data_IF_318539318882
#
_entry.id   IF_318539318882
#
_cell.length_a   1.000
_cell.length_b   1.000
_cell.length_c   1.000
_cell.angle_alpha   90.00
_cell.angle_beta   90.00
_cell.angle_gamma   90.00
#
_symmetry.space_group_name_H-M   'P 1'
#
loop_
_entity.id
_entity.type
_entity.pdbx_description
1 polymer ?
#
# COMPACT_ATOMS: atom_id res chain seq x y z
N UNK A 1 -15.30 -11.42 33.03
CA UNK A 1 -13.98 -10.83 33.11
C UNK A 1 -13.11 -11.98 32.89
N UNK A 2 -12.45 -11.67 31.22
CA UNK A 2 -11.13 -12.42 31.56
C UNK A 2 -10.45 -12.55 31.83
N UNK A 3 -9.88 -13.58 32.78
CA UNK A 3 -8.51 -13.69 33.92
C UNK A 3 -7.46 -13.22 32.75
N UNK A 4 -6.83 -12.19 33.60
CA UNK A 4 -5.27 -11.07 32.74
C UNK A 4 -4.26 -12.34 31.95
N UNK A 5 -4.43 -13.37 33.00
CA UNK A 5 -3.50 -14.80 32.87
C UNK A 5 -3.77 -15.58 31.27
N UNK A 6 -5.06 -15.38 31.60
CA UNK A 6 -5.89 -15.97 30.32
C UNK A 6 -5.31 -15.42 28.77
N UNK A 7 -5.43 -14.06 28.99
CA UNK A 7 -5.23 -12.78 27.86
C UNK A 7 -3.59 -13.00 27.70
N UNK A 8 -2.51 -13.00 28.59
CA UNK A 8 -1.42 -13.34 28.02
C UNK A 8 -1.16 -14.47 27.59
N UNK A 9 -1.63 -15.46 28.07
CA UNK A 9 -1.49 -17.00 27.61
C UNK A 9 -1.34 -16.66 25.80
N UNK A 10 -2.53 -16.54 25.68
CA UNK A 10 -3.46 -15.98 24.22
C UNK A 10 -2.76 -15.00 23.64
N UNK A 11 -1.95 -13.97 23.74
CA UNK A 11 -1.21 -13.09 23.28
C UNK A 11 0.08 -13.78 22.88
N UNK A 12 0.87 -14.44 24.00
CA UNK A 12 1.53 -14.85 23.77
C UNK A 12 1.75 -15.98 22.54
N UNK A 13 0.69 -16.82 22.54
CA UNK A 13 0.66 -17.93 22.03
C UNK A 13 0.87 -17.31 20.18
N UNK A 14 -0.25 -15.89 20.09
CA UNK A 14 -0.27 -15.01 19.00
C UNK A 14 1.21 -14.92 18.43
N UNK A 15 1.73 -13.81 19.20
CA UNK A 15 3.15 -13.65 18.75
C UNK A 15 3.95 -14.38 18.24
N UNK A 16 3.82 -15.65 19.34
CA UNK A 16 5.13 -16.32 19.13
C UNK A 16 4.51 -17.11 17.90
N UNK A 17 3.12 -17.49 17.33
CA UNK A 17 2.76 -18.35 16.30
C UNK A 17 3.18 -17.23 15.18
N UNK A 18 2.96 -16.04 15.17
CA UNK A 18 3.79 -14.95 14.12
C UNK A 18 4.94 -15.35 14.08
N UNK A 19 6.03 -15.05 15.15
CA UNK A 19 7.21 -15.25 14.63
C UNK A 19 7.36 -16.45 14.23
N UNK A 20 7.04 -17.96 13.96
CA UNK A 20 6.99 -19.32 13.49
C UNK A 20 6.62 -19.05 12.20
N UNK A 21 5.75 -18.29 11.84
CA UNK A 21 5.06 -18.10 10.47
C UNK A 21 5.90 -17.10 9.96
N UNK A 22 6.37 -16.13 10.66
CA UNK A 22 7.40 -15.20 9.88
C UNK A 22 8.71 -16.01 9.50
N UNK A 23 9.38 -16.83 10.25
CA UNK A 23 10.71 -17.56 10.23
C UNK A 23 10.61 -18.78 9.32
N UNK A 24 9.15 -19.06 8.81
CA UNK A 24 8.31 -20.16 7.49
C UNK A 24 8.59 -19.72 6.89
N UNK A 25 8.12 -18.33 6.31
CA UNK A 25 7.85 -17.56 5.09
C UNK A 25 9.66 -17.04 4.58
N UNK A 26 10.64 -16.35 5.56
CA UNK A 26 11.58 -16.20 5.49
C UNK A 26 12.42 -17.29 4.96
N UNK A 27 12.03 -18.60 5.30
CA UNK A 27 12.94 -19.73 4.61
C UNK A 27 12.34 -19.97 2.99
N UNK A 28 11.45 -19.78 2.92
CA UNK A 28 10.41 -20.22 1.66
C UNK A 28 11.23 -18.96 0.77
N UNK A 29 11.73 -17.98 1.21
CA UNK A 29 11.98 -16.90 0.32
C UNK A 29 10.65 -15.89 -0.13
N UNK A 30 9.34 -15.54 0.95
CA UNK A 30 7.84 -15.67 0.64
C UNK A 30 8.04 -14.01 1.83
N UNK A 31 7.63 -13.41 1.62
CA UNK A 31 6.93 -11.91 2.75
C UNK A 31 5.97 -12.81 3.23
N UNK A 32 6.10 -12.59 4.34
CA UNK A 32 5.12 -12.70 5.47
C UNK A 32 4.08 -12.78 5.56
N UNK A 33 3.62 -11.44 5.03
CA UNK A 33 2.27 -10.93 5.03
C UNK A 33 1.41 -11.55 4.32
N UNK A 34 1.20 -12.46 3.69
CA UNK A 34 0.09 -13.58 3.06
C UNK A 34 -0.11 -14.42 4.25
N UNK A 35 1.28 -14.88 4.89
CA UNK A 35 0.79 -16.20 6.09
C UNK A 35 0.35 -15.84 7.41
N UNK A 36 0.47 -13.93 7.44
CA UNK A 36 -0.35 -13.70 8.26
C UNK A 36 -1.78 -13.34 8.60
N UNK A 37 -1.87 -13.12 7.15
CA UNK A 37 -3.23 -12.56 6.66
C UNK A 37 -4.00 -14.41 6.47
N UNK A 38 -3.66 -15.31 6.21
CA UNK A 38 -4.03 -16.78 6.14
C UNK A 38 -4.60 -17.63 7.68
N UNK A 39 -3.00 -16.98 8.33
CA UNK A 39 -3.52 -17.03 9.51
C UNK A 39 -4.45 -16.39 10.31
N UNK A 40 -4.69 -15.23 10.56
CA UNK A 40 -5.64 -14.07 10.91
C UNK A 40 -7.14 -14.87 9.96
N UNK A 41 -7.24 -15.86 8.96
CA UNK A 41 -8.56 -16.27 8.26
C UNK A 41 -8.89 -17.50 8.98
N UNK A 42 -7.56 -18.30 9.68
CA UNK A 42 -8.18 -19.58 10.11
C UNK A 42 -8.13 -19.17 11.12
N UNK A 43 -7.90 -18.31 12.18
CA UNK A 43 -8.19 -18.47 13.28
C UNK A 43 -9.33 -17.00 13.88
N UNK A 44 -10.16 -16.39 12.53
CA UNK A 44 -11.02 -15.64 12.87
C UNK A 44 -12.65 -16.40 13.02
N UNK A 45 -13.79 -15.44 13.11
CA UNK A 45 -15.08 -15.90 13.10
C UNK A 45 -15.22 -16.77 11.76
N UNK A 46 -15.93 -17.91 12.32
CA UNK A 46 -16.34 -18.46 11.26
C UNK A 46 -14.79 -19.60 10.84
N UNK A 47 -13.41 -19.35 11.09
CA UNK A 47 -12.22 -20.17 10.43
C UNK A 47 -11.91 -21.45 10.96
N UNK A 48 -11.22 -22.60 10.86
CA UNK A 48 -10.77 -23.81 11.50
C UNK A 48 -10.71 -23.95 13.12
N UNK A 49 -10.19 -22.43 13.79
CA UNK A 49 -9.70 -22.62 15.03
C UNK A 49 -10.33 -21.10 15.48
N UNK A 50 -11.77 -21.20 15.64
CA UNK A 50 -11.69 -19.25 15.98
C UNK A 50 -11.39 -18.88 17.35
N UNK A 51 -10.56 -18.04 18.12
CA UNK A 51 -9.89 -17.47 19.07
C UNK A 51 -11.21 -16.47 19.33
N UNK A 52 -11.67 -16.64 20.77
CA UNK A 52 -12.65 -15.98 21.33
C UNK A 52 -11.98 -14.41 22.06
N UNK A 53 -11.19 -14.52 21.37
CA UNK A 53 -9.95 -13.19 21.89
C UNK A 53 -10.45 -12.03 21.92
N UNK A 54 -10.05 -11.21 23.04
CA UNK A 54 -9.89 -9.61 23.04
C UNK A 54 -9.57 -8.71 21.73
N UNK A 55 -10.71 -8.44 20.90
CA UNK A 55 -10.70 -7.95 19.74
C UNK A 55 -10.70 -6.76 19.82
N UNK A 56 -10.98 -5.95 21.21
CA UNK A 56 -10.50 -4.54 21.15
C UNK A 56 -8.99 -4.28 21.42
N UNK A 57 -8.20 -5.04 22.00
CA UNK A 57 -6.86 -5.33 22.18
C UNK A 57 -5.98 -5.22 20.39
N UNK A 58 -6.53 -6.15 19.69
CA UNK A 58 -5.85 -6.61 18.84
C UNK A 58 -6.36 -5.52 17.49
N UNK A 59 -7.78 -4.62 18.28
CA UNK A 59 -7.64 -3.13 16.52
C UNK A 59 -7.07 -2.61 16.95
N UNK A 60 -7.28 -2.09 18.36
CA UNK A 60 -5.90 -1.28 18.94
C UNK A 60 -4.86 -1.41 18.15
N UNK A 61 -3.93 -2.40 18.75
CA UNK A 61 -2.35 -2.97 18.11
C UNK A 61 -2.62 -2.75 16.56
N UNK A 62 -3.81 -2.86 15.58
CA UNK A 62 -3.89 -2.92 14.25
C UNK A 62 -3.86 -1.77 13.64
N UNK A 63 -4.31 -0.61 14.65
CA UNK A 63 -4.67 0.43 14.38
C UNK A 63 -3.22 1.47 14.64
N UNK A 64 -2.33 0.74 15.41
CA UNK A 64 -1.21 1.38 15.43
C UNK A 64 -0.32 1.16 14.48
N UNK A 65 -0.65 -0.60 14.24
CA UNK A 65 0.53 -0.63 13.37
C UNK A 65 0.35 -0.13 11.43
N UNK A 66 -0.86 0.32 11.71
CA UNK A 66 -1.25 1.42 10.31
C UNK A 66 -0.31 2.60 10.52
N UNK A 67 -0.70 3.11 11.64
CA UNK A 67 0.46 3.96 12.11
C UNK A 67 1.60 4.23 11.80
N UNK A 68 2.27 3.21 12.56
CA UNK A 68 3.49 3.38 12.20
C UNK A 68 4.20 2.79 10.92
N UNK A 69 3.52 2.02 10.23
CA UNK A 69 3.76 2.11 8.81
C UNK A 69 3.80 3.20 8.26
N UNK A 70 2.89 4.09 8.07
CA UNK A 70 3.08 5.47 7.56
C UNK A 70 3.79 6.54 8.28
N UNK A 71 4.00 6.31 9.24
CA UNK A 71 5.24 6.94 9.88
C UNK A 71 6.42 6.73 9.22
N UNK A 72 6.82 5.65 9.12
CA UNK A 72 7.79 4.81 8.52
C UNK A 72 8.28 4.75 7.31
N UNK A 73 7.41 5.47 6.82
CA UNK A 73 7.07 5.36 4.96
C UNK A 73 7.05 7.30 4.99
N UNK A 74 6.52 7.99 5.93
CA UNK A 74 6.80 9.59 5.97
C UNK A 74 8.40 9.69 6.00
N UNK A 75 9.53 8.53 7.28
CA UNK A 75 10.71 8.83 7.14
C UNK A 75 11.26 8.32 6.31
N UNK A 76 10.56 7.85 5.03
CA UNK A 76 12.19 7.33 3.96
C UNK A 76 11.58 8.85 2.44
N UNK A 77 11.11 9.83 3.12
CA UNK A 77 10.88 11.07 1.95
C UNK A 77 11.45 12.43 2.84
N UNK A 78 12.58 13.11 2.33
CA UNK A 78 12.56 14.30 2.77
C UNK A 78 11.52 15.37 1.99
N UNK A 79 11.00 16.40 2.86
CA UNK A 79 10.32 17.33 1.89
C UNK A 79 10.57 18.28 0.81
N UNK A 80 11.57 17.85 0.01
CA UNK A 80 12.47 18.61 -1.04
C UNK A 80 12.22 16.77 -2.18
N UNK A 81 12.42 15.92 -1.96
CA UNK A 81 11.88 15.19 -2.71
C UNK A 81 11.40 14.60 -3.12
N UNK A 82 9.58 14.60 -2.07
CA UNK A 82 8.52 14.76 -1.85
C UNK A 82 7.98 15.45 -3.00
N UNK A 83 8.36 17.03 -3.28
CA UNK A 83 7.70 18.20 -3.92
C UNK A 83 8.60 17.75 -5.41
N UNK A 84 9.60 17.08 -5.12
CA UNK A 84 9.77 17.18 -6.63
C UNK A 84 9.43 15.65 -7.62
N UNK A 85 9.26 14.74 -6.64
CA UNK A 85 8.80 13.01 -7.02
C UNK A 85 7.28 13.60 -7.65
N UNK A 86 6.67 14.46 -6.51
CA UNK A 86 5.20 15.24 -7.41
C UNK A 86 5.66 16.07 -8.19
N UNK A 87 6.46 17.23 -8.83
CA UNK A 87 6.15 17.26 -9.88
C UNK A 87 7.16 16.80 -11.51
N UNK A 88 7.67 15.41 -10.92
CA UNK A 88 8.28 14.65 -12.27
C UNK A 88 7.04 13.50 -12.27
N UNK A 89 6.39 13.02 -11.86
CA UNK A 89 5.49 11.78 -11.43
C UNK A 89 3.97 12.06 -11.36
N UNK A 90 3.50 13.52 -11.71
CA UNK A 90 1.85 13.50 -11.77
C UNK A 90 1.50 13.25 -12.51
N UNK A 91 2.01 13.06 -13.98
CA UNK A 91 1.08 12.63 -15.45
C UNK A 91 1.26 11.14 -15.05
N UNK A 92 2.00 10.31 -14.32
CA UNK A 92 2.19 9.25 -14.16
C UNK A 92 1.10 8.58 -13.29
N UNK A 93 1.07 9.42 -12.11
CA UNK A 93 -0.03 9.51 -11.23
C UNK A 93 -1.64 9.97 -11.85
N UNK A 94 -1.72 10.35 -12.51
CA UNK A 94 -2.99 10.63 -13.48
C UNK A 94 -3.16 9.28 -13.79
N UNK A 95 -1.89 8.95 -14.72
CA UNK A 95 -2.68 7.65 -15.66
C UNK A 95 -2.95 6.20 -14.89
N UNK A 96 -1.84 6.54 -13.83
CA UNK A 96 -2.22 5.09 -12.78
C UNK A 96 -3.57 5.70 -12.12
N UNK A 97 -4.05 6.38 -11.72
CA UNK A 97 -5.48 6.63 -10.66
C UNK A 97 -6.44 6.19 -12.41
N UNK A 98 -6.53 6.82 -13.49
CA UNK A 98 -7.42 6.32 -14.19
C UNK A 98 -7.34 5.01 -14.82
N UNK A 99 -6.13 4.51 -14.67
CA UNK A 99 -6.05 2.65 -15.57
C UNK A 99 -6.59 2.34 -14.37
N UNK A 100 -6.28 2.19 -13.23
CA UNK A 100 -6.60 1.45 -11.71
C UNK A 100 -7.93 1.99 -11.08
N UNK A 101 -8.21 2.85 -10.51
CA UNK A 101 -9.71 3.15 -10.22
C UNK A 101 -10.86 2.98 -11.29
N UNK A 102 -10.70 2.59 -12.83
CA UNK A 102 -12.23 3.00 -13.41
C UNK A 102 -12.24 1.27 -13.36
N UNK A 103 -11.26 0.18 -13.29
CA UNK A 103 -11.80 -1.22 -13.50
C UNK A 103 -12.76 -1.36 -12.49
N UNK A 104 -12.67 -0.90 -11.01
CA UNK A 104 -13.33 -1.14 -9.81
C UNK A 104 -14.73 -0.40 -9.88
N UNK A 105 -14.64 1.21 -10.17
CA UNK A 105 -15.87 1.72 -10.43
C UNK A 105 -16.73 0.91 -11.59
N UNK A 106 -16.26 0.54 -12.98
CA UNK A 106 -16.95 0.00 -13.72
C UNK A 106 -17.35 -1.18 -13.01
N UNK A 107 -16.96 -2.14 -12.49
CA UNK A 107 -17.67 -3.58 -12.29
C UNK A 107 -18.65 -3.04 -10.79
N UNK A 108 -18.46 -2.09 -9.75
CA UNK A 108 -19.51 -1.55 -9.00
C UNK A 108 -20.80 -1.24 -9.77
N UNK A 109 -20.58 -0.35 -10.98
CA UNK A 109 -21.82 -0.31 -12.04
C UNK A 109 -22.58 -1.51 -12.52
N UNK A 110 -21.49 -2.43 -13.24
CA UNK A 110 -21.83 -3.64 -13.33
C UNK A 110 -22.69 -5.01 -12.58
N UNK A 111 -22.11 -4.54 -11.19
CA UNK A 111 -23.19 -5.50 -10.11
C UNK A 111 -24.38 -4.48 -9.97
N UNK A 112 -24.63 -3.46 -10.08
CA UNK A 112 -25.61 -2.62 -9.82
C UNK A 112 -25.52 -1.99 -8.61
N UNK A 113 -24.13 -1.73 -7.91
CA UNK A 113 -24.17 -1.11 -6.57
C UNK A 113 -24.42 0.53 -6.30
N UNK A 114 -24.37 0.84 -7.64
CA UNK A 114 -24.58 2.21 -8.03
C UNK A 114 -23.57 3.25 -7.44
N UNK A 115 -23.78 4.76 -7.57
CA UNK A 115 -22.62 5.71 -7.76
C UNK A 115 -21.77 5.37 -6.65
N UNK A 116 -22.26 4.92 -5.37
CA UNK A 116 -21.41 4.98 -3.87
C UNK A 116 -20.46 3.48 -4.07
N UNK A 117 -20.97 2.44 -4.24
CA UNK A 117 -20.45 1.20 -4.21
C UNK A 117 -19.35 1.80 -5.46
N UNK A 118 -19.38 1.85 -6.65
CA UNK A 118 -18.63 1.95 -7.77
C UNK A 118 -17.65 2.86 -7.31
N UNK A 119 -17.88 4.15 -6.79
CA UNK A 119 -16.93 5.13 -6.03
C UNK A 119 -15.79 4.31 -5.05
N UNK A 120 -16.70 3.37 -3.68
CA UNK A 120 -15.85 2.73 -3.11
C UNK A 120 -14.52 1.69 -3.91
N UNK A 121 -14.87 0.89 -4.72
CA UNK A 121 -14.55 -0.21 -5.21
C UNK A 121 -13.42 0.44 -6.36
N UNK A 122 -13.94 2.00 -6.54
CA UNK A 122 -12.99 2.58 -7.71
C UNK A 122 -11.74 2.50 -6.55
N UNK A 123 -11.57 3.44 -5.38
CA UNK A 123 -10.47 3.40 -4.13
C UNK A 123 -10.01 2.10 -4.00
N UNK A 124 -10.88 1.02 -3.86
CA UNK A 124 -10.24 -0.61 -3.46
C UNK A 124 -9.17 -0.87 -4.77
N UNK A 125 -9.56 -0.51 -5.96
CA UNK A 125 -8.79 -0.99 -6.65
C UNK A 125 -7.31 -0.14 -7.20
N UNK A 126 -7.54 1.48 -7.10
CA UNK A 126 -6.83 2.42 -7.21
C UNK A 126 -5.44 1.95 -6.06
N UNK A 127 -5.49 2.10 -5.00
CA UNK A 127 -4.19 2.33 -3.85
C UNK A 127 -3.45 0.58 -4.07
N UNK A 128 -2.45 0.69 -4.01
CA UNK A 128 -1.14 -0.18 -3.73
C UNK A 128 -0.77 -0.08 -2.58
N UNK A 129 -0.19 -0.90 -1.75
CA UNK A 129 0.00 -1.23 -0.69
C UNK A 129 1.93 -0.79 -0.52
N UNK A 130 1.88 0.57 0.04
CA UNK A 130 3.39 0.89 0.26
C UNK A 130 4.17 -0.23 1.39
N UNK A 131 3.71 -0.69 2.16
CA UNK A 131 4.14 -1.66 3.10
C UNK A 131 4.72 -2.63 2.67
N UNK A 132 3.69 -3.57 1.63
CA UNK A 132 3.71 -5.01 1.23
C UNK A 132 5.27 -4.42 -0.29
N UNK A 133 5.00 -3.22 -0.79
CA UNK A 133 6.07 -2.81 -1.90
C UNK A 133 7.63 -2.83 -1.12
N UNK A 134 7.59 -1.56 -0.26
CA UNK A 134 8.71 -1.55 0.40
C UNK A 134 9.41 -3.05 0.77
N UNK A 135 8.98 -3.83 1.61
CA UNK A 135 9.09 -5.08 1.92
C UNK A 135 9.71 -5.47 0.53
N UNK A 136 9.17 -6.24 -0.49
CA UNK A 136 9.45 -6.97 -1.26
C UNK A 136 10.75 -6.21 -2.63
N UNK A 137 10.58 -5.05 -1.81
CA UNK A 137 11.88 -4.30 -2.66
C UNK A 137 12.95 -4.31 -1.89
N UNK A 138 12.97 -4.78 -0.40
CA UNK A 138 14.41 -5.03 0.40
C UNK A 138 14.61 -6.27 0.27
N UNK A 139 13.36 -7.33 0.67
CA UNK A 139 13.59 -8.78 0.50
C UNK A 139 14.52 -9.07 -1.50
N UNK A 140 13.99 -8.55 -2.11
CA UNK A 140 14.64 -8.85 -3.44
C UNK A 140 16.13 -8.12 -3.77
N UNK A 141 16.45 -7.45 -2.86
CA UNK A 141 17.49 -6.51 -3.14
C UNK A 141 17.42 -5.26 -4.08
N UNK A 142 16.57 -4.47 -4.40
CA UNK A 142 16.00 -3.79 -5.45
C UNK A 142 15.90 -1.87 -4.81
N UNK A 143 16.23 -1.54 -3.83
CA UNK A 143 16.18 -0.91 -3.28
C UNK A 143 17.10 0.66 -4.14
N UNK A 144 18.26 0.19 -4.06
CA UNK A 144 19.41 0.62 -5.29
C UNK A 144 19.10 0.72 -6.61
N UNK A 145 17.97 0.31 -7.25
CA UNK A 145 17.36 -0.02 -8.65
C UNK A 145 17.33 1.30 -9.18
N UNK A 146 17.22 1.80 -10.30
CA UNK A 146 17.08 3.13 -11.29
C UNK A 146 15.75 2.78 -10.65
N UNK A 147 14.61 2.35 -11.11
CA UNK A 147 13.20 1.73 -11.12
C UNK A 147 12.68 2.46 -9.86
N UNK A 148 13.40 1.85 -8.66
CA UNK A 148 12.68 2.32 -6.99
C UNK A 148 12.04 3.46 -7.38
N UNK A 149 13.16 4.88 -7.21
CA UNK A 149 12.41 6.08 -6.99
C UNK A 149 11.09 6.48 -7.89
N UNK A 150 11.10 5.66 -9.17
CA UNK A 150 9.79 5.84 -9.69
C UNK A 150 8.50 5.39 -9.22
N UNK A 151 8.78 4.04 -8.52
CA UNK A 151 8.18 2.77 -7.97
C UNK A 151 7.12 4.14 -6.86
N UNK A 152 8.15 4.94 -5.74
CA UNK A 152 8.17 5.19 -4.59
C UNK A 152 7.11 6.41 -4.78
N UNK A 153 7.76 7.31 -5.98
CA UNK A 153 6.89 8.47 -6.69
C UNK A 153 5.60 8.46 -7.20
N UNK A 154 5.15 7.11 -7.55
CA UNK A 154 3.73 6.75 -7.57
C UNK A 154 3.04 6.46 -6.36
N UNK A 155 3.53 5.72 -4.98
CA UNK A 155 3.17 5.46 -4.36
C UNK A 155 2.69 6.67 -3.66
N UNK A 156 3.73 7.91 -3.51
CA UNK A 156 3.51 9.14 -2.65
C UNK A 156 2.23 9.59 -3.09
N UNK A 157 2.08 9.49 -4.63
CA UNK A 157 1.01 10.24 -5.56
C UNK A 157 -0.07 9.30 -4.79
N UNK A 158 -0.52 8.28 -4.87
CA UNK A 158 -1.43 7.51 -4.13
C UNK A 158 -1.94 7.75 -3.28
N UNK A 159 -0.60 8.02 -2.00
CA UNK A 159 -1.27 8.33 -0.83
C UNK A 159 -1.63 9.41 -0.26
N UNK A 160 -1.00 10.19 -1.16
CA UNK A 160 -1.21 11.83 -1.53
C UNK A 160 -3.18 11.88 -2.12
N UNK A 161 -3.53 11.44 -2.89
CA UNK A 161 -4.52 11.12 -3.30
C UNK A 161 -5.34 9.98 -2.40
N UNK A 162 -5.44 9.43 -1.71
CA UNK A 162 -6.17 8.97 -0.69
C UNK A 162 -6.05 9.96 0.64
N UNK A 163 -5.60 11.10 0.50
CA UNK A 163 -5.29 11.83 1.57
C UNK A 163 -6.99 12.77 1.24
N UNK A 164 -7.15 13.32 -0.38
CA UNK A 164 -8.23 13.66 -0.41
C UNK A 164 -9.44 12.71 -0.88
N UNK A 165 -9.37 11.25 -1.18
CA UNK A 165 -10.34 10.51 -1.30
C UNK A 165 -11.06 10.02 -0.68
N UNK A 166 -10.45 9.59 0.99
CA UNK A 166 -10.82 9.35 2.00
C UNK A 166 -12.25 10.60 2.48
N UNK A 167 -11.20 11.33 2.29
CA UNK A 167 -12.45 12.74 3.03
C UNK A 167 -13.85 12.82 2.11
N UNK A 168 -13.75 12.67 1.20
CA UNK A 168 -14.78 12.67 0.16
C UNK A 168 -15.64 11.54 -0.07
N UNK A 169 -15.00 10.33 -0.17
CA UNK A 169 -16.01 8.91 0.31
C UNK A 169 -16.44 8.94 1.47
N UNK A 170 -16.01 9.54 2.53
CA UNK A 170 -16.74 9.65 3.88
C UNK A 170 -18.09 10.34 3.86
N UNK A 171 -17.87 11.51 3.53
CA UNK A 171 -18.79 12.56 3.02
C UNK A 171 -19.90 11.93 2.27
N UNK A 172 -19.80 11.16 1.30
CA UNK A 172 -20.73 10.76 0.25
C UNK A 172 -21.31 9.35 1.08
N UNK A 173 -20.45 8.67 1.88
CA UNK A 173 -21.15 7.48 2.65
C UNK A 173 -22.57 8.31 3.92
N UNK A 174 -21.63 9.24 4.48
CA UNK A 174 -22.81 9.95 5.46
C UNK A 174 -24.09 10.07 4.86
N UNK A 175 -24.28 10.22 3.56
CA UNK A 175 -25.46 10.73 2.83
C UNK A 175 -25.54 12.04 3.28
N UNK A 176 -24.30 13.11 3.86
CA UNK A 176 -25.04 14.54 3.83
C UNK A 176 -25.16 15.13 2.61
N UNK A 177 -26.02 16.26 2.80
CA UNK A 177 -25.89 16.75 1.88
C UNK A 177 -25.25 18.36 1.22
N UNK A 178 -24.93 18.49 -0.14
CA UNK A 178 -23.88 19.21 -0.79
C UNK A 178 -23.71 19.59 0.16
N UNK A 179 -24.41 20.85 0.80
CA UNK A 179 -23.76 21.80 1.45
C UNK A 179 -22.84 21.51 2.51
N UNK A 180 -23.26 20.89 3.27
CA UNK A 180 -22.47 19.86 4.63
C UNK A 180 -21.67 19.09 4.38
N UNK A 181 -21.97 18.37 3.31
CA UNK A 181 -20.64 17.73 2.79
C UNK A 181 -19.26 18.77 2.07
N UNK A 182 -19.69 19.53 1.28
CA UNK A 182 -18.76 20.62 1.27
C UNK A 182 -17.97 21.12 2.04
N UNK A 183 -18.42 22.03 3.18
CA UNK A 183 -17.78 21.80 4.44
C UNK A 183 -17.04 21.18 5.42
N UNK A 184 -17.21 20.34 5.44
CA UNK A 184 -16.62 18.74 5.90
C UNK A 184 -15.31 18.32 4.53
N UNK A 185 -15.64 18.89 3.59
CA UNK A 185 -14.40 18.35 2.08
C UNK A 185 -13.41 19.53 2.82
N UNK A 186 -13.73 20.67 2.95
CA UNK A 186 -13.08 21.52 2.94
C UNK A 186 -12.34 21.55 4.03
N UNK A 187 -12.63 21.79 5.20
CA UNK A 187 -11.73 21.31 6.46
C UNK A 187 -11.31 20.48 6.74
N UNK A 188 -11.26 19.37 6.06
CA UNK A 188 -10.28 18.05 5.81
C UNK A 188 -9.42 18.25 4.96
N UNK A 189 -9.72 18.94 3.34
CA UNK A 189 -8.57 19.40 2.61
C UNK A 189 -7.63 20.48 3.00
N UNK A 190 -8.64 21.47 4.03
CA UNK A 190 -7.70 22.29 4.41
C UNK A 190 -6.91 22.04 5.44
N UNK A 191 -7.37 21.21 6.38
CA UNK A 191 -6.20 20.93 7.56
C UNK A 191 -5.43 19.80 7.24
N UNK A 192 -5.32 18.96 5.99
CA UNK A 192 -4.07 18.29 4.94
C UNK A 192 -3.19 19.24 4.60
N UNK A 193 -3.94 20.30 3.77
CA UNK A 193 -3.18 21.14 3.13
C UNK A 193 -2.33 22.03 4.07
N UNK A 194 -2.88 22.31 5.18
CA UNK A 194 -2.12 22.51 6.37
C UNK A 194 -0.79 22.05 6.97
N UNK A 195 -1.24 21.18 7.23
CA UNK A 195 -0.25 19.80 8.01
C UNK A 195 0.77 19.65 7.04
N UNK A 196 0.31 19.76 5.86
CA UNK A 196 1.50 19.38 5.04
C UNK A 196 2.51 20.64 4.65
N UNK A 197 1.54 21.42 4.57
CA UNK A 197 2.54 22.75 4.20
C UNK A 197 3.26 23.08 5.74
N UNK A 198 2.91 22.50 6.89
CA UNK A 198 3.44 22.75 8.21
C UNK A 198 4.81 21.49 8.18
N UNK A 199 4.87 20.12 7.73
CA UNK A 199 5.55 19.49 7.61
C UNK A 199 7.27 19.87 6.59
N UNK A 200 6.16 20.35 5.57
CA UNK A 200 7.27 21.18 4.60
C UNK A 200 7.85 22.11 5.02
N UNK A 201 7.27 22.97 5.81
CA UNK A 201 8.06 24.48 5.64
C UNK A 201 8.71 24.36 7.44
N UNK A 202 8.10 23.89 7.80
CA UNK A 202 8.73 23.46 9.49
C UNK A 202 9.37 22.56 10.08
N UNK A 203 9.62 21.60 8.95
CA UNK A 203 9.96 20.19 9.83
C UNK A 203 11.59 20.05 10.30
N UNK A 204 12.51 21.07 9.66
CA UNK A 204 13.60 21.40 10.49
C UNK A 204 13.35 21.62 12.08
N UNK A 205 12.53 22.43 12.15
CA UNK A 205 12.22 23.27 13.75
C UNK A 205 11.78 21.79 14.58
N UNK A 206 10.65 20.97 13.88
CA UNK A 206 10.10 20.02 14.56
C UNK A 206 11.00 18.95 15.03
N UNK A 207 11.71 18.47 13.87
CA UNK A 207 12.87 17.60 13.84
C UNK A 207 14.03 18.21 15.11
N UNK A 208 14.34 19.84 15.38
CA UNK A 208 15.28 20.22 16.18
C UNK A 208 14.66 19.60 17.49
N UNK A 209 13.10 20.12 17.83
CA UNK A 209 12.27 20.22 18.69
C UNK A 209 12.00 18.92 19.71
N UNK A 210 12.06 17.94 18.49
CA UNK A 210 11.77 16.23 19.12
C UNK A 210 13.03 15.18 19.51
N UNK A 211 14.52 16.46 18.73
CA UNK A 211 15.90 15.67 18.99
C UNK A 211 16.40 15.46 20.32
N UNK A 212 16.83 14.47 20.22
CA UNK A 212 17.25 14.00 21.71
C UNK A 212 18.55 12.71 21.56
N UNK A 213 19.65 12.94 22.62
CA UNK A 213 20.79 12.14 22.31
C UNK A 213 20.31 10.97 22.63
N UNK A 214 19.07 10.70 23.84
CA UNK A 214 18.69 9.59 24.45
C UNK A 214 17.98 8.83 23.43
N UNK A 215 17.90 7.90 23.29
CA UNK A 215 16.97 6.66 21.96
C UNK A 215 15.29 6.66 22.44
N UNK A 216 15.17 6.18 24.16
CA UNK A 216 14.21 5.94 24.75
C UNK A 216 13.53 7.28 24.42
N UNK A 217 13.98 8.65 25.04
CA UNK A 217 13.08 9.83 24.69
C UNK A 217 12.95 10.33 23.49
N UNK A 218 14.12 9.95 22.19
CA UNK A 218 13.58 10.49 21.08
C UNK A 218 12.32 9.21 20.44
N UNK A 219 12.16 7.96 21.18
CA UNK A 219 10.80 7.27 20.88
C UNK A 219 10.03 7.75 21.15
N UNK A 220 9.51 7.71 22.75
CA UNK A 220 8.83 8.40 23.28
C UNK A 220 7.87 9.49 22.69
N UNK A 221 8.99 10.44 22.57
CA UNK A 221 8.79 11.97 21.85
C UNK A 221 7.92 11.75 20.24
N UNK A 222 8.65 11.12 19.79
CA UNK A 222 8.27 10.80 17.86
C UNK A 222 6.91 10.10 18.09
N UNK A 223 7.09 8.68 19.00
CA UNK A 223 5.66 7.99 19.00
C UNK A 223 4.29 8.89 19.74
N UNK A 224 4.39 9.79 20.58
CA UNK A 224 3.50 10.19 21.03
C UNK A 224 3.06 11.33 20.51
N UNK A 225 4.35 11.73 19.76
CA UNK A 225 3.86 12.88 18.64
C UNK A 225 2.95 12.80 17.46
N UNK A 226 3.01 11.34 16.86
CA UNK A 226 2.64 10.76 16.11
C UNK A 226 1.32 10.16 16.36
N UNK A 227 1.15 9.67 17.21
CA UNK A 227 -0.30 9.69 17.67
C UNK A 227 -1.14 10.49 18.12
N UNK A 228 -0.46 11.61 18.63
CA UNK A 228 -1.19 12.92 19.16
C UNK A 228 -1.80 13.51 17.36
N UNK A 229 -1.36 13.39 16.77
CA UNK A 229 -1.11 13.61 15.09
C UNK A 229 -2.29 13.23 14.70
N UNK A 230 -1.88 11.75 14.58
CA UNK A 230 -3.13 10.98 14.04
C UNK A 230 -4.06 11.13 14.44
N UNK A 231 -4.52 11.04 16.21
CA UNK A 231 -6.03 11.80 16.34
C UNK A 231 -6.14 12.34 16.04
N UNK A 232 -5.82 13.78 16.35
CA UNK A 232 -6.27 15.09 15.93
C UNK A 232 -6.79 15.02 14.20
N UNK A 233 -5.57 14.23 13.51
CA UNK A 233 -6.03 14.04 12.24
C UNK A 233 -7.84 13.47 11.86
N UNK A 234 -7.42 12.52 12.43
CA UNK A 234 -9.18 11.31 12.79
C UNK A 234 -10.27 12.34 13.38
N UNK A 235 -10.25 13.41 14.59
CA UNK A 235 -10.97 14.35 14.73
C UNK A 235 -11.55 15.33 13.55
N UNK A 236 -10.51 15.69 12.49
CA UNK A 236 -10.61 16.15 11.59
C UNK A 236 -11.42 15.80 10.38
N UNK A 237 -11.74 14.49 10.36
CA UNK A 237 -12.29 13.62 8.80
C UNK A 237 -10.58 13.35 8.29
N UNK A 238 -9.19 13.76 8.58
CA UNK A 238 -8.59 13.20 8.43
C UNK A 238 -8.12 11.90 8.54
N UNK A 239 -7.72 10.74 7.62
CA UNK A 239 -6.74 9.78 8.32
C UNK A 239 -5.87 9.46 9.00
N UNK A 240 -6.00 8.82 10.10
CA UNK A 240 -4.69 8.68 11.37
C UNK A 240 -3.26 8.53 10.74
N UNK A 241 -3.39 7.43 9.55
CA UNK A 241 -2.45 7.06 8.87
C UNK A 241 -1.91 8.20 7.89
N UNK A 242 -2.67 9.41 7.69
CA UNK A 242 -1.95 10.55 6.94
C UNK A 242 -1.62 11.21 7.73
N UNK A 243 -1.93 11.75 9.06
CA UNK A 243 -1.74 11.91 9.83
C UNK A 243 -0.11 11.77 10.61
N UNK A 244 0.28 10.65 10.92
CA UNK A 244 0.93 9.69 10.88
C UNK A 244 2.53 9.58 9.71
N UNK A 245 2.05 9.98 8.48
CA UNK A 245 2.69 10.15 7.61
C UNK A 245 3.27 11.38 7.21
N UNK A 246 2.44 12.22 7.52
CA UNK A 246 2.88 13.98 7.40
C UNK A 246 4.28 14.11 8.37
N UNK A 247 4.10 13.63 9.77
CA UNK A 247 5.00 13.66 11.23
C UNK A 247 6.33 12.70 10.22
N UNK A 248 6.36 12.04 9.97
CA UNK A 248 7.67 11.06 9.26
C UNK A 248 7.83 12.30 8.11
N UNK A 249 7.29 12.78 7.44
CA UNK A 249 7.92 13.94 6.67
C UNK A 249 8.41 15.13 7.20
N UNK A 250 8.03 15.94 8.53
CA UNK A 250 8.43 16.70 8.94
C UNK A 250 9.36 16.10 9.61
N UNK A 251 9.88 15.20 10.01
CA UNK A 251 11.48 14.18 10.62
C UNK A 251 12.11 14.45 9.44
N UNK A 252 13.72 15.04 9.45
CA UNK A 252 14.76 15.12 8.90
C UNK A 252 15.81 14.79 9.09
N UNK A 253 16.72 14.93 8.33
CA UNK A 253 18.41 15.12 8.86
C UNK A 253 18.49 13.23 9.41
N UNK A 254 19.23 13.49 10.44
CA UNK A 254 19.66 12.33 11.41
C UNK A 254 18.75 11.82 12.38
N UNK A 255 17.64 12.96 12.65
CA UNK A 255 16.69 12.74 13.61
C UNK A 255 15.73 11.39 13.13
N UNK A 256 15.42 11.88 11.55
CA UNK A 256 14.89 11.01 10.36
C UNK A 256 15.71 9.05 10.85
N UNK A 257 16.75 9.49 10.26
CA UNK A 257 17.34 8.24 10.60
C UNK A 257 17.31 7.28 11.61
N UNK A 258 17.86 8.22 12.93
CA UNK A 258 17.67 7.45 14.39
C UNK A 258 16.06 7.24 14.45
N UNK A 259 15.39 7.66 13.79
CA UNK A 259 13.96 7.30 14.54
C UNK A 259 13.49 6.26 13.86
N UNK A 260 13.84 6.40 12.27
CA UNK A 260 13.46 5.00 11.54
C UNK A 260 14.18 3.73 12.11
N UNK A 261 15.35 3.46 12.61
CA UNK A 261 16.13 2.49 13.26
C UNK A 261 15.10 1.78 14.65
N UNK A 262 14.89 2.74 15.36
CA UNK A 262 14.25 2.99 16.54
C UNK A 262 12.33 1.79 16.19
N UNK A 263 12.09 2.51 15.31
CA UNK A 263 10.77 2.49 15.11
C UNK A 263 10.71 0.68 14.16
N UNK A 264 11.57 0.60 13.44
CA UNK A 264 11.68 -0.38 12.62
C UNK A 264 11.13 -1.91 13.01
N UNK A 265 11.30 -2.18 14.51
CA UNK A 265 11.15 -3.03 15.43
C UNK A 265 9.54 -3.28 15.87
N UNK A 266 9.20 -1.87 15.74
CA UNK A 266 7.74 -1.74 16.54
C UNK A 266 6.93 -1.77 15.11
N UNK A 267 7.13 -1.16 14.28
CA UNK A 267 6.63 -0.94 13.10
C UNK A 267 6.27 -2.69 12.60
N UNK A 268 7.19 -3.75 12.49
CA UNK A 268 7.40 -5.12 12.25
C UNK A 268 6.43 -5.76 12.83
N UNK A 269 6.66 -5.53 14.43
CA UNK A 269 5.37 -6.24 15.36
C UNK A 269 4.13 -5.74 15.09
N UNK A 270 3.77 -4.44 15.28
CA UNK A 270 2.67 -4.11 14.75
C UNK A 270 1.77 -4.70 13.46
N UNK A 271 2.77 -4.29 12.54
CA UNK A 271 2.23 -4.68 11.14
C UNK A 271 1.71 -6.09 10.75
N UNK A 272 2.37 -7.43 11.43
CA UNK A 272 2.05 -7.75 11.72
C UNK A 272 0.97 -8.61 12.23
N UNK A 273 0.34 -7.46 13.36
CA UNK A 273 -0.63 -7.74 14.02
C UNK A 273 -2.17 -7.19 13.34
N UNK A 274 -1.24 -6.03 12.48
CA UNK A 274 -2.57 -5.72 11.59
C UNK A 274 -2.98 -6.84 10.43
N UNK A 275 -1.75 -7.49 10.17
CA UNK A 275 -2.49 -8.18 8.81
C UNK A 275 -2.94 -9.17 9.56
N UNK A 276 -3.00 -9.62 11.19
CA UNK A 276 -3.88 -10.68 11.33
C UNK A 276 -5.13 -10.31 11.48
N UNK A 277 -5.50 -9.34 12.38
CA UNK A 277 -6.50 -8.09 12.72
C UNK A 277 -7.11 -8.15 11.08
N UNK A 278 -6.37 -8.39 10.28
CA UNK A 278 -7.24 -8.55 9.07
C UNK A 278 -7.87 -9.51 8.66
N UNK A 279 -7.29 -10.91 9.08
CA UNK A 279 -7.38 -11.83 8.72
C UNK A 279 -8.81 -12.75 9.40
N UNK A 280 -8.53 -11.74 10.93
CA UNK A 280 -9.44 -12.07 11.80
C UNK A 280 -11.08 -11.85 11.44
N UNK A 281 -10.83 -10.55 11.13
CA UNK A 281 -11.80 -9.91 10.82
C UNK A 281 -12.67 -10.61 9.74
N UNK A 282 -12.12 -11.12 8.30
CA UNK A 282 -12.89 -11.84 7.28
C UNK A 282 -13.47 -13.44 7.67
N UNK A 283 -14.44 -13.19 7.03
CA UNK A 283 -15.56 -14.47 7.78
C UNK A 283 -15.31 -15.04 5.93
N UNK A 284 -14.18 -16.56 6.51
CA UNK A 284 -13.93 -17.48 5.46
C UNK A 284 -15.21 -17.48 4.38
N UNK A 285 -16.14 -17.99 4.65
CA UNK A 285 -17.67 -18.43 4.04
C UNK A 285 -18.42 -16.77 2.72
N UNK A 286 -17.56 -15.57 3.27
CA UNK A 286 -18.26 -14.97 2.48
C UNK A 286 -17.39 -14.75 1.37
N UNK A 287 -15.94 -15.34 1.00
CA UNK A 287 -14.85 -15.90 -0.37
C UNK A 287 -15.59 -16.45 -1.08
N UNK A 288 -15.87 -17.25 -1.15
CA UNK A 288 -16.80 -18.27 -2.24
C UNK A 288 -17.10 -17.55 -3.14
N UNK A 289 -18.29 -16.86 -2.66
CA UNK A 289 -19.45 -16.26 -3.87
C UNK A 289 -19.12 -14.87 -4.11
N UNK A 290 -17.55 -14.50 -4.15
CA UNK A 290 -17.40 -13.06 -4.81
C UNK A 290 -15.99 -13.77 -5.41
N UNK A 291 -15.72 -14.59 -5.07
CA UNK A 291 -14.07 -14.77 -6.13
C UNK A 291 -13.75 -14.29 -7.06
N UNK A 292 -15.42 -14.77 -7.98
CA UNK A 292 -14.64 -14.45 -9.81
C UNK A 292 -14.93 -13.10 -9.88
N UNK A 293 -16.02 -12.26 -9.36
CA UNK A 293 -15.55 -10.51 -9.44
C UNK A 293 -13.82 -10.02 -9.02
N UNK A 294 -13.66 -10.42 -7.31
CA UNK A 294 -12.49 -10.39 -7.42
C UNK A 294 -11.00 -10.69 -7.93
N UNK A 295 -10.92 -12.30 -8.61
CA UNK A 295 -10.19 -12.84 -9.69
C UNK A 295 -10.34 -11.86 -10.46
N UNK A 296 -11.29 -11.46 -11.28
CA UNK A 296 -11.42 -10.66 -12.91
C UNK A 296 -10.91 -9.22 -12.38
N UNK A 297 -10.79 -8.38 -11.37
CA UNK A 297 -10.65 -7.16 -10.56
C UNK A 297 -9.29 -7.73 -10.26
N UNK A 298 -8.57 -8.28 -9.59
CA UNK A 298 -7.35 -8.77 -10.01
C UNK A 298 -6.48 -9.14 -11.37
N UNK A 299 -6.86 -9.70 -11.90
CA UNK A 299 -5.89 -9.79 -12.94
C UNK A 299 -6.41 -8.09 -13.86
N UNK A 300 -7.51 -7.90 -13.99
CA UNK A 300 -7.66 -6.70 -14.40
C UNK A 300 -6.47 -5.98 -13.93
N UNK A 301 -6.30 -5.24 -12.50
CA UNK A 301 -6.24 -4.36 -11.98
C UNK A 301 -4.07 -4.65 -12.06
N UNK A 302 -3.76 -6.16 -11.82
CA UNK A 302 -2.82 -6.63 -11.73
C UNK A 302 -2.18 -5.97 -13.55
N UNK A 303 -2.91 -6.20 -14.50
CA UNK A 303 -2.48 -5.68 -15.48
C UNK A 303 -1.99 -4.30 -16.12
N UNK A 304 -3.44 -2.90 -15.20
CA UNK A 304 -3.21 -1.95 -15.37
C UNK A 304 -2.18 -1.06 -14.65
N UNK A 305 -1.47 -1.53 -13.35
CA UNK A 305 -0.47 -1.53 -12.68
C UNK A 305 0.97 -1.79 -13.27
N UNK A 306 1.06 -3.34 -14.18
CA UNK A 306 2.49 -2.99 -14.80
C UNK A 306 2.19 -2.25 -16.07
N UNK A 307 1.01 -1.81 -16.58
CA UNK A 307 1.19 -0.86 -17.48
C UNK A 307 1.33 0.70 -17.26
N UNK A 308 1.22 0.87 -15.92
CA UNK A 308 1.45 2.00 -15.14
C UNK A 308 2.92 2.17 -14.86
N UNK A 309 3.42 0.96 -14.22
CA UNK A 309 4.86 1.01 -14.25
C UNK A 309 5.55 0.81 -15.03
N UNK A 310 5.28 0.25 -16.13
CA UNK A 310 5.62 0.52 -17.38
C UNK A 310 5.96 1.86 -18.08
N UNK A 311 4.44 2.58 -18.19
CA UNK A 311 4.84 3.91 -18.36
C UNK A 311 5.64 4.87 -17.65
N UNK A 312 5.33 5.22 -16.10
CA UNK A 312 5.99 5.76 -15.34
C UNK A 312 7.71 5.54 -16.08
N UNK A 313 8.31 4.25 -15.71
CA UNK A 313 9.62 3.89 -15.72
C UNK A 313 9.85 4.31 -17.36
N UNK A 314 9.23 4.09 -18.22
CA UNK A 314 9.20 4.64 -19.79
C UNK A 314 10.10 6.18 -19.40
N UNK A 315 8.69 6.86 -18.50
CA UNK A 315 9.25 8.58 -18.67
C UNK A 315 10.03 8.87 -18.45
N UNK A 316 10.70 8.00 -16.80
CA UNK A 316 12.05 8.32 -16.29
C UNK A 316 13.44 7.85 -17.06
N UNK A 317 13.29 7.44 -18.64
CA UNK A 317 14.45 6.85 -19.24
C UNK A 317 14.82 5.36 -19.06
N UNK A 318 13.60 4.75 -17.99
CA UNK A 318 14.60 3.54 -17.48
C UNK A 318 14.38 2.30 -18.51
N UNK A 319 15.70 1.55 -18.42
CA UNK A 319 15.45 0.58 -20.09
C UNK A 319 14.67 -0.70 -20.11
N UNK A 320 13.59 -1.40 -20.57
CA UNK A 320 12.44 -2.21 -20.10
C UNK A 320 12.76 -3.25 -19.48
N UNK A 321 13.81 -3.92 -19.12
CA UNK A 321 13.63 -4.75 -17.58
C UNK A 321 13.85 -4.22 -16.54
N UNK A 322 13.78 -2.60 -16.52
CA UNK A 322 13.13 -1.87 -15.10
C UNK A 322 12.32 -1.47 -15.22
N UNK A 323 11.58 -1.01 -16.38
CA UNK A 323 9.59 -1.00 -16.57
C UNK A 323 9.20 -2.08 -16.31
N UNK A 324 8.93 -3.65 -16.35
CA UNK A 324 8.86 -4.58 -16.00
C UNK A 324 8.92 -4.57 -14.71
N UNK A 325 10.08 -4.29 -13.79
CA UNK A 325 10.13 -4.73 -12.43
C UNK A 325 9.16 -3.48 -11.57
N UNK A 326 9.44 -2.11 -12.22
CA UNK A 326 8.47 -1.58 -11.76
C UNK A 326 7.29 -1.76 -11.50
N UNK A 327 6.45 -2.25 -12.80
CA UNK A 327 4.96 -3.01 -13.13
C UNK A 327 4.86 -3.66 -12.06
N UNK A 328 5.37 -4.49 -12.02
CA UNK A 328 5.47 -5.90 -11.23
C UNK A 328 5.26 -5.40 -9.61
N UNK A 329 6.31 -4.36 -9.13
CA UNK A 329 6.01 -4.00 -8.23
C UNK A 329 5.01 -3.82 -7.25
N UNK A 330 4.36 -2.41 -8.49
CA UNK A 330 3.35 -2.03 -7.95
C UNK A 330 1.88 -2.89 -7.78
N UNK A 331 1.88 -4.07 -8.29
CA UNK A 331 0.78 -5.10 -8.36
C UNK A 331 0.08 -5.53 -6.99
N UNK A 332 1.00 -4.88 -5.76
CA UNK A 332 0.51 -5.85 -4.56
C UNK A 332 -0.46 -4.49 -4.26
N UNK A 333 -1.58 -4.97 -3.51
CA UNK A 333 -2.95 -4.63 -2.51
C UNK A 333 -2.56 -4.69 -1.21
N UNK A 334 -3.20 -3.76 -0.42
CA UNK A 334 -2.82 -3.72 1.16
C UNK A 334 -4.08 -3.27 2.19
N UNK A 335 -2.89 -2.44 3.14
CA UNK A 335 -4.48 -1.85 4.20
C UNK A 335 -5.25 -1.08 4.00
N UNK A 336 -5.18 -0.05 2.92
CA UNK A 336 -5.63 1.00 2.72
C UNK A 336 -6.94 0.48 1.50
N UNK A 337 -6.74 -0.52 0.82
CA UNK A 337 -7.99 -0.77 0.13
C UNK A 337 -9.07 -1.94 1.19
N UNK A 338 -8.76 -1.91 2.22
CA UNK A 338 -9.63 -2.72 3.26
C UNK A 338 -10.26 -1.46 4.17
N UNK A 339 -9.39 -0.31 4.49
CA UNK A 339 -9.88 0.57 5.35
C UNK A 339 -10.94 1.27 4.56
N UNK A 340 -11.10 1.76 3.18
CA UNK A 340 -11.60 1.92 1.93
C UNK A 340 -13.08 1.40 2.31
N UNK A 341 -12.97 0.23 2.20
CA UNK A 341 -14.23 -1.14 1.91
C UNK A 341 -14.67 -1.47 3.57
N UNK A 342 -14.11 -1.27 4.61
CA UNK A 342 -14.47 -0.86 5.71
C UNK A 342 -15.17 0.02 6.22
N UNK A 343 -15.06 1.45 5.57
CA UNK A 343 -15.37 2.76 5.62
C UNK A 343 -17.10 2.33 4.79
N UNK A 344 -17.06 1.39 4.05
CA UNK A 344 -18.26 1.67 3.55
C UNK A 344 -19.13 0.53 3.59
N UNK A 345 -18.47 -0.80 4.72
CA UNK A 345 -19.58 -1.43 5.03
C UNK A 345 -21.35 -1.35 5.31
N UNK A 346 -21.37 -0.23 6.11
CA UNK A 346 -22.48 0.22 6.56
C UNK A 346 -23.79 0.55 5.80
N UNK A 347 -22.41 1.03 4.42
CA UNK A 347 -23.64 2.18 3.28
C UNK A 347 -23.94 0.65 2.12
N UNK A 348 -22.81 -0.03 1.66
CA UNK A 348 -22.34 -0.97 0.65
C UNK A 348 -22.17 -1.95 1.46
N UNK A 349 -22.48 -3.03 2.36
CA UNK A 349 -22.02 -3.59 2.99
C UNK A 349 -20.91 -5.06 1.70
N UNK A 350 -21.60 -5.30 0.81
CA UNK A 350 -21.81 -6.22 -0.74
C UNK A 350 -19.94 -5.91 -0.81
N UNK A 351 -19.79 -4.49 -0.93
CA UNK A 351 -18.38 -3.97 -1.01
C UNK A 351 -17.21 -4.90 0.04
N UNK A 352 -17.46 -5.06 0.83
CA UNK A 352 -16.52 -5.89 1.79
C UNK A 352 -16.17 -7.13 1.60
N UNK A 353 -16.79 -8.24 1.41
CA UNK A 353 -16.42 -9.39 0.82
C UNK A 353 -15.05 -9.42 -0.49
N UNK A 354 -15.79 -8.31 -1.10
CA UNK A 354 -15.13 -8.45 -2.85
C UNK A 354 -13.59 -7.78 -2.44
N UNK A 355 -13.65 -7.02 -1.95
CA UNK A 355 -12.35 -6.20 -1.42
C UNK A 355 -11.28 -7.50 -0.70
N UNK A 356 -11.91 -7.82 0.51
CA UNK A 356 -11.19 -8.47 0.53
C UNK A 356 -10.75 -10.01 0.08
N UNK A 357 -11.19 -10.72 -0.54
CA UNK A 357 -10.80 -11.32 -1.28
C UNK A 357 -10.01 -11.07 -2.61
N UNK A 358 -10.66 -9.82 -3.04
CA UNK A 358 -9.78 -8.67 -3.95
C UNK A 358 -7.77 -8.72 -3.72
N UNK A 359 -8.06 -8.21 -2.07
CA UNK A 359 -6.93 -8.45 -1.49
C UNK A 359 -5.77 -9.29 -1.15
N UNK A 360 -7.06 -10.47 -1.24
CA UNK A 360 -5.89 -11.28 -0.42
C UNK A 360 -5.45 -11.88 -1.35
N UNK A 361 -5.77 -12.31 -3.02
CA UNK A 361 -5.14 -12.49 -4.13
C UNK A 361 -4.04 -11.63 -4.14
N UNK A 362 -3.97 -10.09 -4.31
CA UNK A 362 -2.94 -9.55 -4.58
C UNK A 362 -1.80 -9.18 -3.63
N UNK A 363 -2.29 -9.30 -2.23
CA UNK A 363 -1.31 -9.73 -1.30
C UNK A 363 -0.82 -10.60 -1.81
N UNK A 364 -0.68 -11.49 -2.10
CA UNK A 364 -0.52 -13.58 -2.51
C UNK A 364 0.70 -13.07 -3.85
N UNK A 365 -0.70 -12.47 -4.70
CA UNK A 365 0.59 -12.52 -6.12
C UNK A 365 1.38 -11.27 -6.45
N UNK A 366 1.45 -10.33 -5.56
CA UNK A 366 2.18 -9.13 -5.83
C UNK A 366 3.88 -9.47 -5.91
N UNK A 367 3.95 -9.99 -4.73
CA UNK A 367 5.15 -10.18 -4.27
C UNK A 367 5.75 -11.57 -5.29
N UNK A 368 4.64 -12.39 -5.87
CA UNK A 368 5.40 -13.29 -6.87
C UNK A 368 5.72 -12.56 -8.40
N UNK A 369 4.31 -11.14 -8.70
CA UNK A 369 4.88 -10.64 -9.64
C UNK A 369 5.94 -10.12 -9.81
N UNK A 370 6.54 -9.45 -8.64
CA UNK A 370 7.40 -8.53 -8.04
C UNK A 370 8.40 -9.50 -8.43
N UNK A 371 8.65 -10.72 -8.26
CA UNK A 371 9.95 -11.71 -8.40
C UNK A 371 10.17 -12.12 -9.82
N UNK A 372 8.72 -12.60 -10.25
CA UNK A 372 9.00 -13.48 -11.37
C UNK A 372 9.28 -12.23 -12.69
N UNK A 373 8.86 -10.95 -12.63
CA UNK A 373 9.45 -9.83 -13.90
C UNK A 373 10.62 -10.01 -14.08
N UNK A 374 11.22 -10.33 -13.47
CA UNK A 374 13.08 -10.29 -13.46
C UNK A 374 13.59 -11.08 -14.54
N UNK A 375 12.90 -12.92 -14.56
CA UNK A 375 13.24 -13.73 -15.23
C UNK A 375 12.37 -13.78 -16.36
N UNK A 376 11.16 -13.12 -16.52
CA UNK A 376 10.40 -13.22 -18.27
C UNK A 376 11.06 -11.79 -18.31
N UNK A 377 11.14 -10.77 -17.48
CA UNK A 377 12.59 -9.63 -18.62
C UNK A 377 13.16 -10.43 -19.14
N UNK A 378 14.02 -10.59 -18.76
CA UNK A 378 15.29 -11.49 -19.28
C UNK A 378 15.59 -12.16 -20.62
N UNK A 379 14.39 -13.18 -20.54
CA UNK A 379 13.94 -14.30 -21.69
C UNK A 379 13.43 -13.40 -22.41
N UNK A 380 12.16 -12.32 -22.15
CA UNK A 380 12.12 -11.09 -23.66
C UNK A 380 12.72 -10.63 -24.37
N UNK A 381 13.94 -10.36 -23.71
CA UNK A 381 14.93 -9.62 -24.24
C UNK A 381 16.13 -10.40 -24.69
N UNK A 382 16.34 -11.67 -24.96
CA UNK A 382 17.30 -12.87 -25.05
C UNK A 382 16.77 -13.02 -26.51
N UNK A 383 14.85 -13.05 -26.35
CA UNK A 383 14.45 -13.82 -27.97
C UNK A 383 14.62 -12.07 -28.89
N UNK A 384 14.22 -10.97 -28.32
CA UNK A 384 14.47 -9.92 -28.99
C UNK A 384 15.58 -9.42 -29.57
N UNK A 385 16.81 -10.03 -28.98
CA UNK A 385 18.52 -9.94 -29.51
C UNK A 385 18.34 -11.17 -30.49
N UNK A 386 17.89 -12.46 -30.04
CA UNK A 386 18.17 -13.16 -31.03
C UNK A 386 17.53 -12.96 -32.42
N UNK A 387 16.21 -12.24 -32.47
CA UNK A 387 15.45 -12.20 -33.31
C UNK A 387 16.12 -11.05 -34.64
N UNK A 388 17.28 -10.06 -33.72
CA UNK A 388 17.44 -8.96 -35.09
C UNK A 388 19.03 -9.11 -35.12
N UNK A 389 19.48 -10.36 -34.91
CA UNK A 389 20.62 -10.99 -35.05
C UNK A 389 20.22 -11.79 -36.19
N UNK A 390 19.23 -11.97 -36.19
CA UNK A 390 18.49 -13.41 -37.14
C UNK A 390 17.90 -12.39 -38.75
N UNK A 391 17.49 -11.28 -38.11
CA UNK A 391 16.98 -10.35 -39.16
C UNK A 391 18.05 -9.33 -39.50
N UNK A 392 19.12 -9.23 -39.08
CA UNK A 392 20.22 -8.96 -39.60
C UNK A 392 21.05 -9.46 -40.88
N UNK A 393 21.44 -11.00 -40.15
CA UNK A 393 21.95 -12.42 -40.98
C UNK A 393 20.81 -12.35 -42.14
N UNK A 394 19.96 -12.27 -42.33
CA UNK A 394 19.01 -11.84 -43.73
C UNK A 394 19.37 -10.73 -44.02
N UNK A 395 19.17 -9.28 -43.27
CA UNK A 395 19.52 -8.43 -44.41
C UNK A 395 21.81 -8.54 -45.06
N UNK A 396 22.14 -9.23 -44.01
CA UNK A 396 23.28 -9.36 -44.73
C UNK A 396 23.85 -10.41 -45.92
N UNK A 397 23.01 -11.43 -46.05
CA UNK A 397 22.94 -12.45 -46.94
C UNK A 397 21.95 -12.16 -48.30
N UNK A 398 21.29 -11.02 -47.94
CA UNK A 398 20.21 -10.52 -49.57
C UNK A 398 21.68 -10.31 -50.47
N UNK A 399 21.87 -10.50 -51.50
CA UNK A 399 23.47 -10.11 -52.41
C UNK A 399 22.83 -9.21 -53.07
N UNK A 400 23.99 -7.71 -53.57
CA UNK A 400 23.47 -6.88 -54.16
C UNK A 400 23.54 -7.09 -55.77
N UNK A 401 22.12 -7.44 -56.27
CA UNK A 401 21.87 -7.83 -57.47
C UNK A 401 20.47 -6.88 -57.66
N UNK A 402 20.62 -5.55 -57.64
CA UNK A 402 20.14 -4.87 -58.54
C UNK A 402 20.59 -2.95 -58.23
N UNK A 403 21.84 -3.35 -58.97
CA UNK A 403 22.24 -1.78 -59.14
C UNK A 403 23.44 -1.75 -60.40
N UNK A 404 22.19 -2.28 -61.87
CA UNK A 404 22.96 -2.47 -62.64
C UNK A 404 22.09 -2.96 -64.05
N UNK A 405 21.29 -1.95 -64.26
CA UNK A 405 20.56 -1.98 -65.88
C UNK A 405 19.70 -1.06 -65.82
#
# INVERSE_FOLDING_TARGET
LHDTTTMLIELGAVVLGLGLVGRLAGRLGLSPIPLYLLAGLAFGSGGLLPLDTTEGFIEVGAEIGVILLLLMLGLEYTAPELVDSLKTQYPSGIVDLVLNATPGALVGFLLGWGPVGALTLAGVTYISSSGVIAKVLTDLNRLGNRETPVILGILVIEDLTMAVYLPVLSTVLAGVGLASGSVTLAIALGTASVALYVALRHGRWISKAVSSDNAEMLLLVVLGLTLLVAGIAQRLQVSAAVGAFLVGIALSGEVAHTTRRLFMPLRDLFAAVFFVFFGLSTTPSDIPPVLVPALVLAVVTALTKIATGWYAARRAGIGPRGRLRAGGALVARGEFSIVIAGLATATEPRVAPVATAYVLILVIVGPLAARWTEPVARNLMERRAARQAEVALVHEARPATEAGS
#
